data_IF_076710512395
#
_entry.id   IF_076710512395
#
_cell.length_a   1.000
_cell.length_b   1.000
_cell.length_c   1.000
_cell.angle_alpha   90.00
_cell.angle_beta   90.00
_cell.angle_gamma   90.00
#
_symmetry.space_group_name_H-M   'P 1'
#
loop_
_entity.id
_entity.type
_entity.pdbx_description
1 polymer ?
#
# COMPACT_ATOMS: atom_id res chain seq x y z
N UNK A 1 -2.05 -25.48 0.95
CA UNK A 1 -2.36 -24.87 2.34
C UNK A 1 -1.51 -23.58 3.19
N UNK A 2 -2.60 -22.64 3.03
CA UNK A 2 -2.27 -21.44 3.78
C UNK A 2 -1.73 -21.37 5.21
N UNK A 3 -0.51 -20.88 5.38
CA UNK A 3 -0.22 -21.22 6.84
C UNK A 3 0.23 -19.87 7.85
N UNK A 4 -0.13 -19.50 8.48
CA UNK A 4 -0.20 -18.58 9.46
C UNK A 4 0.96 -19.10 10.18
N UNK A 5 2.34 -18.12 10.46
CA UNK A 5 3.65 -19.03 10.65
C UNK A 5 4.44 -17.78 12.08
N UNK A 6 4.99 -18.62 13.00
CA UNK A 6 5.20 -17.81 13.85
C UNK A 6 6.49 -16.54 14.14
N UNK A 7 6.63 -16.50 12.39
CA UNK A 7 7.29 -15.41 11.59
C UNK A 7 6.65 -14.39 11.28
N UNK A 8 5.25 -14.82 10.55
CA UNK A 8 3.84 -13.56 10.39
C UNK A 8 3.55 -13.27 11.74
N UNK A 9 3.85 -14.12 13.00
CA UNK A 9 3.42 -13.42 14.09
C UNK A 9 3.87 -12.12 14.74
N UNK A 10 5.67 -12.67 15.14
CA UNK A 10 6.73 -11.91 15.19
C UNK A 10 6.91 -10.23 14.20
N UNK A 11 6.65 -10.54 12.94
CA UNK A 11 6.03 -9.43 11.89
C UNK A 11 5.05 -8.92 12.32
N UNK A 12 3.90 -9.14 12.33
CA UNK A 12 2.80 -8.59 13.29
C UNK A 12 3.47 -7.84 14.47
N UNK A 13 3.97 -8.13 15.66
CA UNK A 13 4.28 -7.37 16.61
C UNK A 13 4.72 -6.23 16.28
N UNK A 14 5.97 -6.44 15.72
CA UNK A 14 7.11 -5.99 14.77
C UNK A 14 6.13 -4.60 14.16
N UNK A 15 4.61 -4.64 13.35
CA UNK A 15 4.61 -4.23 12.69
C UNK A 15 3.27 -2.93 13.33
N UNK A 16 2.81 -3.26 14.87
CA UNK A 16 2.51 -2.60 15.66
C UNK A 16 3.31 -1.22 16.31
N UNK A 17 4.30 -1.74 16.72
CA UNK A 17 5.94 -1.41 17.08
C UNK A 17 5.79 0.17 16.49
N UNK A 18 6.26 -0.07 14.75
CA UNK A 18 6.48 0.51 14.13
C UNK A 18 5.03 1.84 13.87
N UNK A 19 4.09 0.96 13.70
CA UNK A 19 2.86 1.75 13.88
C UNK A 19 2.49 3.19 14.70
N UNK A 20 2.95 2.58 16.21
CA UNK A 20 3.23 3.41 17.02
C UNK A 20 4.39 4.72 17.35
N UNK A 21 5.45 4.33 16.67
CA UNK A 21 6.73 5.29 16.54
C UNK A 21 6.51 5.98 15.79
N UNK A 22 5.74 5.69 14.11
CA UNK A 22 5.34 6.49 13.26
C UNK A 22 4.09 7.66 13.65
N UNK A 23 3.03 7.05 14.54
CA UNK A 23 2.38 8.32 15.30
C UNK A 23 3.35 9.67 16.18
N UNK A 24 4.06 8.78 16.74
CA UNK A 24 4.83 9.80 17.23
C UNK A 24 5.93 10.49 16.54
N UNK A 25 6.69 10.13 15.41
CA UNK A 25 7.42 10.84 14.48
C UNK A 25 6.71 12.06 13.89
N UNK A 26 5.27 11.31 13.64
CA UNK A 26 4.63 12.72 12.77
C UNK A 26 4.01 13.92 13.65
N UNK A 27 3.74 13.66 15.42
CA UNK A 27 3.96 14.58 15.87
C UNK A 27 4.77 15.49 16.50
N UNK A 28 5.92 14.62 16.35
CA UNK A 28 7.42 15.36 16.69
C UNK A 28 7.30 16.49 15.65
N UNK A 29 7.59 15.78 14.48
CA UNK A 29 7.65 16.62 13.04
C UNK A 29 7.11 17.81 13.08
N UNK A 30 5.89 17.79 13.42
CA UNK A 30 4.77 18.78 13.25
C UNK A 30 4.80 19.61 14.47
N UNK A 31 5.20 19.28 15.35
CA UNK A 31 5.64 20.40 16.08
C UNK A 31 7.40 20.79 16.11
N UNK A 32 8.24 19.89 15.35
CA UNK A 32 9.25 20.27 14.46
C UNK A 32 9.40 21.79 13.53
N UNK A 33 8.55 21.24 12.76
CA UNK A 33 8.47 22.66 11.75
C UNK A 33 7.54 24.07 12.62
N UNK A 34 6.58 23.74 13.19
CA UNK A 34 6.05 24.63 14.28
C UNK A 34 6.76 25.51 15.24
N UNK A 35 7.26 24.82 15.92
CA UNK A 35 8.72 25.65 16.51
C UNK A 35 9.74 26.61 15.49
N UNK A 36 10.16 26.13 14.41
CA UNK A 36 11.00 26.64 13.20
C UNK A 36 10.22 27.63 12.39
N UNK A 37 9.04 28.25 13.13
CA UNK A 37 7.81 29.20 12.54
C UNK A 37 7.69 28.02 10.76
N UNK A 38 7.47 27.47 10.25
CA UNK A 38 7.36 27.04 9.03
C UNK A 38 5.78 26.35 9.43
N UNK A 39 4.68 27.44 9.60
CA UNK A 39 3.64 26.93 10.03
C UNK A 39 3.05 25.92 9.14
N UNK A 40 3.04 26.84 7.81
CA UNK A 40 2.07 25.88 6.78
C UNK A 40 2.52 24.47 6.74
N UNK A 41 3.74 24.04 6.73
CA UNK A 41 3.73 22.54 6.81
C UNK A 41 4.05 21.75 7.65
N UNK A 42 3.52 22.49 9.00
CA UNK A 42 3.23 21.93 10.42
C UNK A 42 1.41 21.57 10.17
N UNK A 43 0.84 22.45 9.52
CA UNK A 43 -0.87 22.38 9.46
C UNK A 43 -0.46 21.15 8.59
N UNK A 44 -0.02 21.23 7.43
CA UNK A 44 -0.36 20.02 6.23
C UNK A 44 0.07 18.97 6.52
N UNK A 45 0.87 18.76 7.77
CA UNK A 45 1.26 17.51 8.02
C UNK A 45 0.31 16.57 9.03
N UNK A 46 -0.20 17.75 9.76
CA UNK A 46 -1.59 17.28 11.02
C UNK A 46 -2.61 17.06 9.76
N UNK A 47 -2.83 17.97 8.77
CA UNK A 47 -4.31 17.80 7.98
C UNK A 47 -4.06 16.03 7.35
N UNK A 48 -2.65 15.88 6.70
CA UNK A 48 -2.70 14.55 6.21
C UNK A 48 -2.96 13.44 7.13
N UNK A 49 -2.70 13.61 8.64
CA UNK A 49 -2.88 13.03 9.13
C UNK A 49 -3.93 12.27 9.87
N UNK A 50 -4.98 13.58 9.97
CA UNK A 50 -5.97 13.69 10.81
C UNK A 50 -7.07 13.28 9.45
N UNK A 51 -6.97 13.53 7.79
CA UNK A 51 -7.48 13.01 6.92
C UNK A 51 -7.31 11.04 6.91
N UNK A 52 -6.02 11.20 6.92
CA UNK A 52 -5.95 9.37 6.75
C UNK A 52 -6.65 8.57 7.93
N UNK A 53 -6.09 8.76 9.37
CA UNK A 53 -6.78 8.83 10.51
C UNK A 53 -8.30 8.32 10.05
N UNK A 54 -9.18 9.47 9.93
CA UNK A 54 -10.43 9.10 9.61
C UNK A 54 -11.21 8.36 8.64
N UNK A 55 -10.30 8.35 7.47
CA UNK A 55 -10.51 7.41 6.11
C UNK A 55 -9.90 6.46 6.45
N UNK A 56 -9.17 5.51 7.57
CA UNK A 56 -8.50 4.47 7.62
C UNK A 56 -9.94 3.98 9.33
N UNK A 57 -10.55 4.67 9.62
CA UNK A 57 -11.27 4.53 11.25
C UNK A 57 -12.53 4.17 10.27
N UNK A 58 -12.85 5.35 9.64
CA UNK A 58 -14.43 4.80 8.65
C UNK A 58 -14.31 3.27 7.60
N UNK A 59 -12.84 2.87 7.24
CA UNK A 59 -13.13 1.78 6.64
C UNK A 59 -13.17 0.93 7.81
N UNK A 60 -12.46 0.91 8.69
CA UNK A 60 -12.37 -0.32 9.96
C UNK A 60 -13.30 -0.85 10.52
N UNK A 61 -13.89 0.34 11.04
CA UNK A 61 -15.37 0.64 11.54
C UNK A 61 -16.52 -0.10 10.30
N UNK A 62 -16.80 -0.07 9.18
CA UNK A 62 -17.33 -0.43 8.19
C UNK A 62 -17.35 -2.49 7.96
N UNK A 63 -16.08 -2.15 7.85
CA UNK A 63 -15.22 -3.48 7.84
C UNK A 63 -16.03 -4.72 9.04
N UNK A 64 -15.93 -3.92 10.35
CA UNK A 64 -16.41 -4.86 12.00
C UNK A 64 -17.83 -4.82 11.31
N UNK A 65 -18.40 -3.91 11.13
CA UNK A 65 -19.90 -3.79 11.04
C UNK A 65 -20.57 -4.88 10.03
N UNK A 66 -19.35 -5.06 9.17
CA UNK A 66 -19.94 -6.34 8.17
C UNK A 66 -19.53 -7.47 8.00
N UNK A 67 -18.75 -7.74 9.06
CA UNK A 67 -18.33 -9.11 9.78
C UNK A 67 -19.19 -9.51 10.91
N UNK A 68 -19.46 -8.54 11.77
CA UNK A 68 -20.74 -8.89 12.62
C UNK A 68 -22.01 -8.73 12.37
N UNK A 69 -22.59 -9.49 11.94
CA UNK A 69 -24.12 -9.45 11.16
C UNK A 69 -24.60 -8.45 12.51
N UNK A 70 -25.91 -7.65 12.34
CA UNK A 70 -26.80 -7.13 13.17
C UNK A 70 -27.43 -7.41 14.46
N UNK A 71 -26.95 -9.04 14.77
CA UNK A 71 -27.36 -9.63 16.06
C UNK A 71 -26.68 -8.58 17.47
N UNK A 72 -25.92 -7.95 17.79
CA UNK A 72 -25.05 -8.11 18.58
C UNK A 72 -24.61 -6.42 18.78
N UNK A 73 -25.91 -5.83 18.93
CA UNK A 73 -26.35 -3.98 18.77
C UNK A 73 -25.32 -3.46 19.50
N UNK A 74 -25.30 -3.64 21.14
CA UNK A 74 -24.03 -3.40 21.97
C UNK A 74 -23.06 -3.59 21.75
N UNK A 75 -22.08 -4.45 21.15
CA UNK A 75 -20.68 -4.65 20.47
C UNK A 75 -20.52 -3.54 19.52
N UNK A 76 -21.43 -3.19 18.40
CA UNK A 76 -21.35 -2.27 17.75
C UNK A 76 -20.93 -0.70 18.17
N UNK A 77 -22.15 -0.59 19.01
CA UNK A 77 -22.35 0.30 19.81
C UNK A 77 -20.66 0.84 20.55
N UNK A 78 -20.00 0.14 21.23
CA UNK A 78 -18.76 -0.29 22.00
C UNK A 78 -17.67 0.46 20.63
N UNK A 79 -17.98 -0.43 19.49
CA UNK A 79 -16.68 -0.29 18.48
C UNK A 79 -17.05 1.14 18.08
N UNK A 80 -18.03 1.59 17.43
CA UNK A 80 -18.38 2.28 16.86
C UNK A 80 -17.73 3.40 17.94
N UNK A 81 -17.89 3.53 19.34
CA UNK A 81 -17.29 4.83 20.48
C UNK A 81 -15.74 4.34 20.54
N UNK A 82 -15.34 3.43 20.11
CA UNK A 82 -13.74 3.21 19.93
C UNK A 82 -13.21 3.80 18.58
N UNK A 83 -14.00 3.72 17.31
CA UNK A 83 -13.72 4.00 16.21
C UNK A 83 -12.93 6.01 16.55
N UNK A 84 -14.41 6.23 16.91
CA UNK A 84 -14.82 7.81 17.20
C UNK A 84 -13.79 8.26 17.77
N UNK A 85 -13.35 7.62 18.94
CA UNK A 85 -11.71 8.12 20.00
C UNK A 85 -10.50 7.60 19.19
N UNK A 86 -10.36 7.41 18.02
CA UNK A 86 -9.63 7.09 17.27
C UNK A 86 -8.69 5.60 17.49
N UNK A 87 -9.24 4.71 18.51
CA UNK A 87 -8.69 3.83 19.12
C UNK A 87 -9.31 2.25 18.58
N UNK A 88 -9.83 2.25 16.69
CA UNK A 88 -10.23 1.62 16.35
C UNK A 88 -9.24 0.56 15.66
N UNK A 89 -8.23 0.84 15.07
CA UNK A 89 -6.76 0.29 14.64
C UNK A 89 -6.42 -0.24 15.90
N UNK A 90 -5.96 -0.08 16.88
CA UNK A 90 -5.27 -0.70 17.99
C UNK A 90 -6.40 -2.05 18.32
N UNK A 91 -8.07 -1.69 18.19
CA UNK A 91 -8.63 -2.87 18.12
C UNK A 91 -8.19 -4.07 17.34
N UNK A 92 -8.23 -3.61 15.98
CA UNK A 92 -7.36 -4.59 14.58
C UNK A 92 -6.77 -5.33 14.91
N UNK A 93 -5.30 -4.99 15.39
CA UNK A 93 -4.34 -5.27 15.96
C UNK A 93 -4.60 -6.40 17.25
N UNK A 94 -5.20 -5.86 18.02
CA UNK A 94 -5.53 -6.87 19.34
C UNK A 94 -6.21 -8.12 18.67
N UNK A 95 -7.04 -7.80 17.93
CA UNK A 95 -7.58 -9.05 16.86
C UNK A 95 -6.86 -10.17 16.24
N UNK A 96 -5.99 -9.42 15.18
CA UNK A 96 -5.09 -10.22 14.73
C UNK A 96 -3.98 -10.53 15.70
N UNK A 97 -3.28 -9.96 16.60
CA UNK A 97 -2.86 -10.33 17.38
C UNK A 97 -3.56 -12.07 18.02
N UNK A 98 -4.46 -11.67 18.42
CA UNK A 98 -5.08 -12.92 19.29
C UNK A 98 -5.40 -14.22 18.17
N UNK A 99 -5.98 -14.08 16.80
CA UNK A 99 -6.02 -14.56 16.48
C UNK A 99 -5.05 -15.27 15.54
N UNK A 100 -3.98 -14.55 15.29
CA UNK A 100 -2.11 -15.06 14.79
C UNK A 100 -1.70 -15.66 16.16
N UNK A 101 -1.90 -15.23 17.39
CA UNK A 101 -1.47 -16.16 18.58
C UNK A 101 -1.91 -17.50 18.32
N UNK A 102 -2.97 -17.53 18.33
CA UNK A 102 -4.02 -18.79 18.21
C UNK A 102 -3.46 -19.94 17.15
N UNK A 103 -3.49 -19.24 15.84
CA UNK A 103 -2.70 -19.54 14.46
C UNK A 103 -1.18 -20.31 14.92
N UNK A 104 -0.67 -19.87 15.70
CA UNK A 104 0.72 -19.77 15.27
C UNK A 104 1.43 -20.50 16.44
N UNK A 105 0.71 -20.83 17.97
CA UNK A 105 1.32 -21.49 18.92
C UNK A 105 0.29 -22.47 19.49
N UNK A 106 -1.16 -22.49 19.08
CA UNK A 106 -2.05 -23.07 19.71
C UNK A 106 -2.37 -24.23 18.88
N UNK A 107 -1.52 -24.93 17.70
CA UNK A 107 -1.85 -25.79 16.95
C UNK A 107 -1.73 -27.32 17.25
N UNK A 108 -1.07 -27.96 18.69
CA UNK A 108 -0.79 -28.78 19.11
C UNK A 108 -1.39 -30.15 20.52
N UNK A 109 -2.69 -29.21 20.48
CA UNK A 109 -3.07 -30.13 21.53
C UNK A 109 -4.33 -30.62 20.93
N UNK A 110 -4.58 -31.23 20.79
CA UNK A 110 -5.62 -31.83 20.66
C UNK A 110 -5.55 -33.36 19.60
N UNK A 111 -5.26 -34.99 20.49
CA UNK A 111 -4.85 -36.15 19.90
C UNK A 111 -6.73 -36.57 20.06
N UNK A 112 -7.05 -36.76 18.83
CA UNK A 112 -8.15 -37.63 19.14
C UNK A 112 -9.13 -36.26 18.45
N UNK A 113 -9.70 -35.92 17.41
CA UNK A 113 -11.34 -35.52 16.68
C UNK A 113 -11.14 -35.46 15.37
N UNK A 114 -11.54 -36.30 14.28
CA UNK A 114 -12.17 -35.84 13.03
C UNK A 114 -11.45 -34.66 12.03
N UNK A 115 -10.48 -35.19 11.03
CA UNK A 115 -10.24 -34.27 9.65
C UNK A 115 -11.20 -33.31 9.61
N UNK A 116 -10.63 -32.25 9.34
CA UNK A 116 -10.81 -31.42 8.31
C UNK A 116 -12.09 -29.85 8.42
N UNK A 117 -11.79 -28.82 9.42
CA UNK A 117 -12.29 -27.71 9.42
C UNK A 117 -11.61 -26.41 10.57
N UNK A 118 -11.78 -26.67 11.85
CA UNK A 118 -11.56 -25.23 12.89
C UNK A 118 -10.20 -25.17 12.69
N UNK A 119 -8.94 -25.58 12.34
CA UNK A 119 -7.67 -25.23 12.31
C UNK A 119 -7.51 -24.33 11.16
N UNK A 120 -7.81 -24.94 9.80
CA UNK A 120 -8.40 -23.89 8.46
C UNK A 120 -8.91 -23.20 8.99
N UNK A 121 -9.84 -22.98 9.53
CA UNK A 121 -10.69 -21.34 10.25
C UNK A 121 -10.19 -20.56 10.36
N UNK A 122 -9.37 -21.18 11.73
CA UNK A 122 -8.48 -20.05 12.86
C UNK A 122 -7.17 -19.38 11.34
N UNK A 123 -6.57 -20.08 10.58
CA UNK A 123 -5.79 -19.88 10.18
C UNK A 123 -5.83 -18.40 8.97
N UNK A 124 -7.30 -19.13 8.80
CA UNK A 124 -7.89 -18.00 7.47
C UNK A 124 -8.15 -16.97 8.20
N UNK A 125 -8.96 -16.61 9.50
CA UNK A 125 -9.54 -15.43 9.60
C UNK A 125 -7.99 -14.88 10.37
N UNK A 126 -6.94 -15.76 10.98
CA UNK A 126 -5.38 -14.57 11.61
C UNK A 126 -5.01 -13.86 9.76
N UNK A 127 -4.85 -14.70 8.64
CA UNK A 127 -4.90 -14.08 7.58
C UNK A 127 -5.37 -12.75 6.76
N UNK A 128 -7.11 -13.31 6.94
CA UNK A 128 -8.07 -11.99 6.70
C UNK A 128 -7.67 -10.98 7.86
N UNK A 129 -7.73 -10.75 9.00
CA UNK A 129 -7.11 -9.85 9.93
C UNK A 129 -5.96 -8.87 9.60
N UNK A 130 -4.60 -9.81 9.08
CA UNK A 130 -3.74 -9.10 9.28
C UNK A 130 -4.08 -8.51 7.20
N UNK A 131 -4.28 -9.38 6.75
CA UNK A 131 -4.98 -8.67 5.32
C UNK A 131 -5.47 -7.26 5.48
N UNK A 132 -6.50 -7.02 5.97
CA UNK A 132 -7.21 -5.66 6.66
C UNK A 132 -6.42 -5.07 6.73
N UNK A 133 -5.49 -5.29 8.06
CA UNK A 133 -4.57 -3.97 8.74
C UNK A 133 -3.59 -3.78 7.38
N UNK A 134 -2.86 -4.42 6.46
CA UNK A 134 -2.23 -4.04 5.48
C UNK A 134 -2.64 -3.33 4.64
N UNK A 135 -4.27 -3.37 4.29
CA UNK A 135 -5.43 -2.76 3.09
C UNK A 135 -4.92 -0.78 3.66
N UNK A 136 -5.51 -1.00 5.14
CA UNK A 136 -5.84 -0.10 5.79
C UNK A 136 -4.05 0.74 6.15
N UNK A 137 -3.17 -0.30 6.08
CA UNK A 137 -1.78 0.76 5.82
C UNK A 137 -1.54 1.23 4.69
N UNK A 138 -1.79 0.24 3.54
CA UNK A 138 -1.50 1.18 2.12
C UNK A 138 -2.39 2.27 2.10
N UNK A 139 -3.57 2.44 2.39
CA UNK A 139 -4.70 3.70 2.61
C UNK A 139 -3.99 4.89 3.12
N UNK A 140 -3.25 4.48 4.78
CA UNK A 140 -2.65 5.16 5.11
C UNK A 140 -1.21 6.03 4.77
N UNK A 141 -0.67 5.14 4.00
CA UNK A 141 0.91 5.07 3.22
C UNK A 141 0.84 6.28 2.16
N UNK A 142 -0.41 6.18 1.55
CA UNK A 142 -0.78 7.11 0.85
C UNK A 142 -1.70 8.75 0.75
N UNK A 143 -2.23 8.00 1.67
CA UNK A 143 -2.92 9.17 2.57
C UNK A 143 -2.46 10.46 3.55
N UNK A 144 -1.37 9.27 4.06
CA UNK A 144 -0.41 10.41 5.26
C UNK A 144 1.37 10.79 4.32
N UNK A 145 1.22 9.63 4.74
CA UNK A 145 3.00 9.21 4.51
C UNK A 145 3.65 9.93 2.82
N UNK A 146 2.98 9.81 1.69
CA UNK A 146 3.17 10.06 0.48
C UNK A 146 3.11 11.12 0.75
N UNK A 147 2.00 12.00 0.41
CA UNK A 147 2.09 13.97 1.21
C UNK A 147 3.13 14.54 2.12
N UNK A 148 3.34 14.02 3.43
CA UNK A 148 4.54 13.97 3.95
C UNK A 148 5.55 14.17 3.69
N UNK A 149 6.03 13.28 3.04
CA UNK A 149 7.07 12.61 2.32
C UNK A 149 7.52 14.18 1.59
N UNK A 150 6.26 14.89 0.44
CA UNK A 150 6.68 15.73 -0.46
C UNK A 150 6.97 17.14 0.48
N UNK A 151 6.20 17.10 1.27
CA UNK A 151 6.57 18.52 2.49
C UNK A 151 8.18 18.48 2.54
N UNK A 152 9.00 16.92 3.24
CA UNK A 152 9.50 16.91 3.78
C UNK A 152 10.74 16.85 2.63
N UNK A 153 10.51 16.74 1.14
CA UNK A 153 11.59 17.29 0.57
C UNK A 153 11.50 18.23 0.12
N UNK A 154 10.20 19.27 -0.03
CA UNK A 154 10.23 20.56 -0.86
C UNK A 154 11.11 21.27 0.58
N UNK A 155 11.16 20.98 1.81
CA UNK A 155 11.25 22.16 3.02
C UNK A 155 13.00 21.43 2.97
N UNK A 156 13.78 20.45 2.68
CA UNK A 156 14.97 19.93 2.49
C UNK A 156 15.24 20.96 0.83
N UNK A 157 14.65 20.84 0.05
CA UNK A 157 15.12 22.04 -1.24
C UNK A 157 15.07 23.57 -1.31
N UNK A 158 14.05 23.85 -0.08
CA UNK A 158 14.17 25.12 0.27
C UNK A 158 15.14 25.62 1.13
N UNK A 159 15.91 24.85 1.90
CA UNK A 159 16.62 25.51 3.03
C UNK A 159 18.11 24.52 2.97
N UNK A 160 18.96 25.29 2.22
CA UNK A 160 20.68 25.00 1.88
C UNK A 160 21.49 24.34 3.16
N UNK A 161 20.88 23.70 4.04
CA UNK A 161 21.24 23.12 5.37
C UNK A 161 21.28 21.98 5.15
N UNK A 162 22.42 21.35 4.82
CA UNK A 162 22.37 19.80 4.53
C UNK A 162 22.02 19.22 6.29
N UNK A 163 21.29 18.26 6.17
CA UNK A 163 21.64 17.20 7.77
C UNK A 163 21.52 15.81 7.26
N UNK A 164 22.03 14.98 7.80
CA UNK A 164 21.60 13.77 7.66
C UNK A 164 20.85 13.06 7.72
N UNK A 165 20.47 13.48 8.82
CA UNK A 165 19.11 12.78 9.78
C UNK A 165 17.94 13.36 8.99
N UNK A 166 17.99 14.06 7.81
CA UNK A 166 16.46 14.71 6.80
C UNK A 166 16.93 13.58 5.79
N UNK A 167 18.24 13.66 5.26
CA UNK A 167 17.98 12.56 4.08
C UNK A 167 17.61 11.19 4.68
N UNK A 168 18.06 10.50 5.59
CA UNK A 168 17.80 9.33 6.33
C UNK A 168 16.47 9.01 6.60
N UNK A 169 15.61 10.23 7.22
CA UNK A 169 14.22 10.20 7.14
C UNK A 169 13.46 9.80 6.03
N UNK A 170 14.01 10.78 4.57
CA UNK A 170 13.01 10.75 3.26
C UNK A 170 13.59 9.53 2.86
N UNK A 171 15.11 8.26 2.90
CA UNK A 171 15.04 6.94 2.55
C UNK A 171 13.92 6.26 3.36
N UNK A 172 14.03 6.33 4.19
CA UNK A 172 13.68 5.58 5.36
C UNK A 172 11.80 5.53 5.23
N UNK A 173 11.14 6.73 4.33
CA UNK A 173 9.90 7.01 4.40
C UNK A 173 9.31 6.17 2.55
N UNK A 174 10.69 6.48 1.77
CA UNK A 174 10.35 5.42 0.60
C UNK A 174 10.14 3.89 0.68
N UNK A 175 11.21 3.51 1.49
CA UNK A 175 11.37 2.28 2.14
C UNK A 175 9.73 1.69 2.66
N UNK A 176 9.50 2.66 3.59
CA UNK A 176 8.10 2.35 3.91
C UNK A 176 7.11 2.22 3.46
N UNK A 177 6.76 3.33 2.34
CA UNK A 177 6.00 3.42 1.28
C UNK A 177 6.22 1.83 0.88
N UNK A 178 7.82 1.44 0.06
CA UNK A 178 7.54 0.35 -0.56
C UNK A 178 7.41 -1.04 0.05
N UNK A 179 7.99 -1.27 1.32
CA UNK A 179 7.48 -2.51 2.58
C UNK A 179 5.78 -2.03 2.29
N UNK A 180 5.36 -1.23 2.48
CA UNK A 180 3.83 -1.42 3.09
C UNK A 180 2.76 -1.61 1.47
N UNK A 181 3.30 -1.43 0.29
CA UNK A 181 2.90 -2.11 -0.36
C UNK A 181 3.06 -3.20 -1.36
N UNK A 182 4.13 -3.78 -0.66
CA UNK A 182 4.81 -5.14 -0.74
C UNK A 182 4.11 -6.40 0.07
N UNK A 183 4.07 -5.98 1.62
CA UNK A 183 3.29 -6.37 2.49
C UNK A 183 1.87 -6.41 2.30
N UNK A 184 1.23 -5.93 1.48
CA UNK A 184 -0.47 -5.90 1.15
C UNK A 184 -0.66 -6.89 -0.29
N UNK A 185 0.69 -6.80 -0.55
CA UNK A 185 0.34 -7.45 -1.70
C UNK A 185 0.71 -9.01 -1.34
N UNK A 186 1.46 -9.42 -0.76
CA UNK A 186 1.71 -10.48 -0.08
C UNK A 186 0.46 -10.87 0.68
N UNK A 187 0.10 -10.38 1.55
CA UNK A 187 -1.46 -10.65 2.23
C UNK A 187 -2.56 -10.76 1.37
N UNK A 188 -2.88 -9.98 0.57
CA UNK A 188 -3.56 -10.18 -0.58
C UNK A 188 -3.57 -11.33 -1.00
N UNK A 189 -2.61 -11.84 -1.73
CA UNK A 189 -2.27 -13.36 -2.54
C UNK A 189 -2.89 -14.63 -0.84
N UNK A 190 -1.94 -14.49 -0.16
CA UNK A 190 -2.05 -15.18 0.95
C UNK A 190 -3.53 -15.09 1.62
N UNK A 191 -4.26 -14.31 1.03
CA UNK A 191 -5.87 -14.48 1.61
C UNK A 191 -6.59 -15.33 0.44
N UNK A 192 -6.12 -15.17 -0.76
CA UNK A 192 -6.80 -15.54 -1.87
C UNK A 192 -6.39 -17.18 -2.12
N UNK A 193 -7.43 -18.10 -2.58
CA UNK A 193 -7.02 -19.47 -2.56
C UNK A 193 -6.83 -19.90 -3.75
N UNK A 194 -7.04 -19.27 -4.68
CA UNK A 194 -6.30 -19.43 -6.24
C UNK A 194 -5.72 -18.78 -6.79
N UNK A 195 -4.34 -18.37 -5.51
CA UNK A 195 -3.32 -18.05 -6.17
C UNK A 195 -2.26 -18.20 -4.99
N UNK A 196 -0.81 -17.82 -5.72
CA UNK A 196 0.57 -18.65 -5.45
C UNK A 196 1.08 -17.45 -4.51
N UNK A 197 1.67 -18.25 -3.34
CA UNK A 197 2.18 -17.36 -2.25
C UNK A 197 3.71 -17.05 -3.39
N UNK A 198 4.50 -15.74 -2.74
CA UNK A 198 5.31 -15.02 -3.39
C UNK A 198 6.66 -16.24 -2.81
N UNK A 199 7.56 -16.34 -3.86
CA UNK A 199 8.51 -16.70 -3.57
C UNK A 199 9.46 -16.29 -2.93
N UNK A 200 10.64 -16.28 -2.03
CA UNK A 200 11.66 -15.07 -1.22
C UNK A 200 12.46 -13.99 -2.47
N UNK A 201 12.78 -15.00 -3.12
CA UNK A 201 13.58 -13.66 -4.65
C UNK A 201 12.68 -13.07 -5.17
N UNK A 202 11.31 -13.34 -5.25
CA UNK A 202 10.09 -12.64 -6.20
C UNK A 202 9.46 -11.12 -5.09
N UNK A 203 9.53 -11.59 -3.41
CA UNK A 203 9.22 -10.54 -2.82
C UNK A 203 10.38 -9.65 -2.69
N UNK A 204 12.02 -9.69 -2.91
CA UNK A 204 12.84 -8.88 -3.33
C UNK A 204 12.91 -8.06 -4.33
N UNK A 205 12.67 -8.67 -5.61
CA UNK A 205 12.56 -8.10 -7.18
C UNK A 205 11.02 -7.54 -6.84
N UNK A 206 10.25 -7.44 -6.24
CA UNK A 206 8.90 -6.89 -6.38
C UNK A 206 9.00 -5.45 -4.99
N UNK A 207 9.94 -5.56 -4.26
CA UNK A 207 10.31 -4.39 -3.42
C UNK A 207 11.05 -3.66 -3.69
N UNK A 208 12.11 -3.96 -4.96
CA UNK A 208 12.78 -3.27 -5.68
C UNK A 208 12.47 -2.21 -6.86
N UNK A 209 11.50 -3.12 -7.53
CA UNK A 209 10.41 -2.36 -8.56
C UNK A 209 9.62 -0.89 -8.15
N UNK A 210 9.39 -1.65 -7.20
CA UNK A 210 7.80 -0.76 -6.07
C UNK A 210 9.00 0.69 -5.71
N UNK A 211 10.21 0.12 -5.30
CA UNK A 211 10.62 1.03 -4.29
C UNK A 211 11.47 2.12 -5.77
N UNK A 212 12.04 1.88 -6.07
CA UNK A 212 12.73 2.37 -7.47
C UNK A 212 11.78 3.30 -8.36
N UNK A 213 10.36 2.63 -8.87
CA UNK A 213 9.66 3.26 -9.75
C UNK A 213 8.74 4.06 -8.77
N UNK A 214 8.25 4.39 -7.38
CA UNK A 214 7.84 5.33 -7.13
C UNK A 214 8.77 6.27 -6.42
N UNK A 215 10.27 6.11 -6.23
CA UNK A 215 11.22 6.79 -6.01
C UNK A 215 11.08 7.76 -7.09
N UNK A 216 12.00 7.46 -8.28
CA UNK A 216 11.90 8.17 -9.51
C UNK A 216 10.13 9.19 -9.99
N UNK A 217 9.14 8.73 -9.54
CA UNK A 217 8.24 9.58 -9.58
C UNK A 217 7.50 10.63 -8.46
N UNK A 218 7.76 10.03 -7.35
CA UNK A 218 7.73 11.36 -6.09
C UNK A 218 9.07 12.25 -7.05
N UNK A 219 9.94 12.00 -7.22
CA UNK A 219 10.95 13.01 -7.04
C UNK A 219 10.92 13.72 -8.09
N UNK A 220 10.26 13.51 -9.56
CA UNK A 220 9.61 14.05 -10.27
C UNK A 220 8.85 15.14 -10.12
N UNK A 221 7.45 14.55 -9.30
CA UNK A 221 6.87 15.57 -8.43
C UNK A 221 7.22 16.68 -7.74
N UNK A 222 8.07 16.49 -6.74
CA UNK A 222 8.71 17.23 -5.80
C UNK A 222 9.61 17.98 -6.86
N UNK A 223 10.50 18.05 -8.30
CA UNK A 223 11.14 18.71 -8.85
C UNK A 223 10.32 19.71 -9.75
N UNK A 224 9.06 19.77 -10.30
CA UNK A 224 8.22 20.05 -11.01
C UNK A 224 6.84 21.05 -9.88
N UNK A 225 7.24 20.37 -8.38
CA UNK A 225 6.91 21.56 -7.26
C UNK A 225 7.53 22.96 -6.97
N UNK A 226 8.83 22.64 -6.93
CA UNK A 226 9.83 23.49 -6.82
C UNK A 226 9.89 24.48 -7.98
N UNK A 227 9.71 24.03 -9.03
CA UNK A 227 9.56 24.82 -10.49
C UNK A 227 8.20 26.20 -10.21
N UNK A 228 7.09 24.62 -10.05
CA UNK A 228 6.04 25.68 -9.82
C UNK A 228 4.79 25.01 -9.35
N UNK A 229 4.38 25.48 -7.78
CA UNK A 229 3.16 24.79 -6.77
C UNK A 229 2.17 24.47 -7.52
N UNK A 230 1.88 25.52 -8.77
CA UNK A 230 0.60 25.39 -9.26
C UNK A 230 0.58 24.21 -10.66
N UNK A 231 1.41 24.38 -11.44
CA UNK A 231 1.58 23.33 -12.38
C UNK A 231 1.28 21.79 -11.38
N UNK A 232 2.36 21.50 -10.53
CA UNK A 232 2.58 20.47 -10.04
C UNK A 232 1.29 19.72 -9.39
N UNK A 233 0.01 20.72 -8.76
CA UNK A 233 -1.53 20.51 -8.40
C UNK A 233 -2.24 20.19 -9.86
N UNK A 234 -1.99 21.05 -10.38
CA UNK A 234 -2.72 20.82 -11.64
C UNK A 234 -2.52 19.51 -12.35
N UNK A 235 -1.04 19.07 -12.41
CA UNK A 235 -1.24 17.67 -12.59
C UNK A 235 -1.02 16.71 -11.92
N UNK A 236 -1.34 16.52 -10.65
CA UNK A 236 -2.17 15.67 -9.23
C UNK A 236 -3.51 15.48 -9.81
N UNK A 237 -3.96 16.69 -9.94
CA UNK A 237 -5.20 16.72 -10.07
C UNK A 237 -5.91 15.41 -11.06
N UNK A 238 -5.14 16.07 -12.65
CA UNK A 238 -5.46 15.37 -13.81
C UNK A 238 -5.01 14.30 -13.43
N UNK A 239 -3.96 13.28 -12.92
CA UNK A 239 -3.62 12.19 -12.74
C UNK A 239 -4.76 11.41 -11.65
N UNK A 240 -4.83 12.22 -10.59
CA UNK A 240 -6.61 11.52 -10.02
C UNK A 240 -7.46 11.43 -10.63
N UNK A 241 -7.78 12.19 -11.35
CA UNK A 241 -9.26 12.29 -12.26
C UNK A 241 -9.11 11.39 -13.14
N UNK A 242 -7.56 11.05 -13.95
CA UNK A 242 -7.37 9.98 -14.55
C UNK A 242 -7.72 8.45 -14.11
N UNK A 243 -7.17 8.59 -13.07
CA UNK A 243 -6.76 7.23 -12.26
C UNK A 243 -8.35 7.05 -11.30
N UNK A 244 -9.38 7.77 -10.59
CA UNK A 244 -10.56 7.76 -10.61
C UNK A 244 -11.42 7.16 -11.88
N UNK A 245 -11.47 8.16 -12.70
CA UNK A 245 -12.28 7.62 -14.39
C UNK A 245 -12.08 5.90 -14.26
N UNK A 246 -10.97 5.94 -14.02
CA UNK A 246 -10.23 4.19 -14.65
C UNK A 246 -10.70 3.06 -13.24
N UNK A 247 -10.55 3.93 -12.29
CA UNK A 247 -11.81 3.31 -10.88
C UNK A 247 -12.84 2.71 -11.28
N UNK A 248 -13.62 3.60 -11.49
CA UNK A 248 -15.01 3.86 -12.53
C UNK A 248 -15.34 2.59 -13.05
N UNK A 249 -14.35 2.83 -14.67
CA UNK A 249 -14.37 1.81 -15.31
C UNK A 249 -14.69 0.71 -15.11
N UNK A 250 -13.27 0.17 -14.20
CA UNK A 250 -13.09 -1.23 -13.53
C UNK A 250 -14.79 -2.06 -12.56
N UNK A 251 -15.64 -0.93 -12.79
CA UNK A 251 -16.67 -1.05 -11.38
C UNK A 251 -16.43 -2.34 -10.25
N UNK A 252 -15.66 -1.49 -9.29
CA UNK A 252 -14.95 -2.13 -8.31
C UNK A 252 -16.62 -2.34 -7.06
N UNK A 253 -16.47 -3.79 -6.47
CA UNK A 253 -17.49 -4.60 -5.47
C UNK A 253 -16.32 -4.46 -4.76
N UNK A 254 -15.75 -3.81 -3.28
CA UNK A 254 -15.27 -4.25 -2.53
C UNK A 254 -15.61 -3.99 -1.47
N UNK A 255 -17.05 -3.06 -1.40
CA UNK A 255 -18.07 -2.83 -0.03
C UNK A 255 -19.03 -3.04 -0.29
N UNK A 256 -19.61 -3.30 0.82
CA UNK A 256 -21.12 -3.98 0.60
C UNK A 256 -22.07 -2.23 0.66
N UNK A 257 -21.33 -1.41 0.86
CA UNK A 257 -22.29 -0.12 0.53
C UNK A 257 -22.12 0.80 -0.38
N UNK A 258 -22.51 1.20 -1.13
CA UNK A 258 -22.88 2.05 -1.94
C UNK A 258 -21.54 3.31 -2.01
N UNK A 259 -22.35 3.90 -0.74
CA UNK A 259 -21.45 5.18 -0.18
C UNK A 259 -19.81 4.97 -0.10
N UNK A 260 -19.86 3.74 0.66
CA UNK A 260 -18.36 3.43 0.82
C UNK A 260 -17.34 2.97 -0.55
N UNK A 261 -17.77 1.73 -1.41
CA UNK A 261 -17.46 1.91 -2.62
C UNK A 261 -16.81 2.83 -3.83
N UNK A 262 -18.02 3.90 -3.41
CA UNK A 262 -17.53 5.30 -3.99
C UNK A 262 -16.03 5.84 -3.00
N UNK A 263 -16.30 5.80 -1.58
CA UNK A 263 -15.30 6.61 -1.06
C UNK A 263 -13.88 5.54 -1.42
N UNK A 264 -14.04 3.85 -1.27
CA UNK A 264 -13.03 3.16 -1.98
C UNK A 264 -12.08 3.57 -3.40
N UNK A 265 -13.17 3.95 -4.29
CA UNK A 265 -12.89 4.74 -5.37
C UNK A 265 -11.85 5.55 -5.36
N UNK A 266 -12.52 6.69 -4.50
CA UNK A 266 -11.55 7.85 -4.04
C UNK A 266 -10.07 7.39 -3.81
N UNK A 267 -10.30 6.82 -2.84
CA UNK A 267 -8.36 6.68 -2.38
C UNK A 267 -7.61 5.62 -3.11
N UNK A 268 -8.44 4.82 -4.19
CA UNK A 268 -7.99 3.96 -4.68
C UNK A 268 -7.09 5.25 -5.97
N UNK A 269 -8.07 5.62 -6.42
CA UNK A 269 -7.56 7.38 -7.30
C UNK A 269 -6.43 7.36 -6.90
N UNK A 270 -6.27 8.33 -5.78
CA UNK A 270 -5.62 8.39 -4.79
C UNK A 270 -3.93 7.44 -4.76
N UNK A 271 -3.96 6.63 -4.56
CA UNK A 271 -2.93 5.55 -4.65
C UNK A 271 -2.63 5.22 -6.47
N UNK A 272 -3.37 5.07 -7.10
CA UNK A 272 -2.68 4.92 -8.62
C UNK A 272 -2.15 6.29 -9.44
N UNK A 273 -2.15 7.63 -8.08
CA UNK A 273 -1.20 8.45 -8.97
C UNK A 273 -0.04 8.32 -8.63
N UNK A 274 0.60 7.24 -7.46
CA UNK A 274 1.64 7.09 -7.02
C UNK A 274 2.38 5.67 -7.66
N UNK A 275 1.42 4.91 -7.89
CA UNK A 275 1.67 3.47 -7.97
C UNK A 275 0.90 2.42 -8.38
N UNK A 276 0.64 2.12 -9.38
CA UNK A 276 0.38 0.86 -10.09
C UNK A 276 -0.39 -0.13 -8.94
N UNK A 277 -1.56 0.06 -8.53
CA UNK A 277 -2.53 -0.62 -7.74
C UNK A 277 -3.66 -1.59 -8.34
N UNK A 278 -3.70 -2.80 -8.42
CA UNK A 278 -4.13 -4.11 -9.31
C UNK A 278 -5.77 -4.04 -8.44
N UNK A 279 -6.64 -3.27 -8.70
CA UNK A 279 -7.88 -3.35 -8.38
C UNK A 279 -9.05 -4.53 -8.40
N UNK A 280 -8.74 -5.43 -9.93
CA UNK A 280 -9.86 -6.25 -9.97
C UNK A 280 -9.27 -7.94 -10.81
N UNK A 281 -7.28 -7.98 -10.11
CA UNK A 281 -6.57 -9.00 -10.25
C UNK A 281 -6.73 -9.70 -11.61
N UNK A 282 -7.12 -9.35 -12.75
CA UNK A 282 -7.48 -9.60 -14.14
C UNK A 282 -5.73 -9.81 -14.86
N UNK A 283 -5.77 -10.15 -16.18
CA UNK A 283 -4.89 -9.94 -16.97
C UNK A 283 -4.30 -8.60 -17.43
N UNK A 284 -3.65 -8.06 -16.23
CA UNK A 284 -3.57 -6.68 -16.60
C UNK A 284 -2.42 -6.08 -17.15
N UNK A 285 -1.46 -6.71 -17.96
CA UNK A 285 0.37 -6.80 -18.60
C UNK A 285 -0.30 -5.15 -19.45
N UNK A 286 -1.54 -5.20 -20.69
CA UNK A 286 -1.38 -4.28 -21.07
C UNK A 286 -1.83 -3.06 -20.32
N UNK A 287 -2.25 -2.99 -19.49
CA UNK A 287 -2.65 -1.85 -17.94
C UNK A 287 -1.44 -1.39 -17.45
N UNK A 288 -0.12 -2.00 -16.89
CA UNK A 288 0.62 -1.93 -16.44
C UNK A 288 1.67 -1.26 -17.50
N UNK A 289 1.92 -1.89 -19.07
CA UNK A 289 2.23 -1.27 -19.43
C UNK A 289 1.62 0.56 -19.99
N UNK A 290 0.89 0.92 -20.17
CA UNK A 290 0.56 1.90 -19.78
C UNK A 290 0.43 2.33 -19.01
N UNK A 291 0.21 2.57 -17.74
CA UNK A 291 0.48 2.89 -16.79
C UNK A 291 2.26 3.50 -16.51
N UNK A 292 2.89 2.69 -16.79
CA UNK A 292 4.38 2.74 -16.56
C UNK A 292 4.91 3.39 -17.51
N UNK A 293 4.41 3.26 -18.78
CA UNK A 293 4.60 4.47 -20.11
C UNK A 293 3.99 5.41 -20.17
N UNK A 294 2.77 5.99 -19.26
CA UNK A 294 2.34 7.27 -18.93
C UNK A 294 3.54 8.01 -17.82
N UNK A 295 3.48 7.68 -16.84
CA UNK A 295 4.23 7.48 -15.31
C UNK A 295 5.99 8.46 -16.46
N UNK A 296 6.40 7.74 -17.15
CA UNK A 296 7.85 7.44 -17.63
C UNK A 296 7.95 8.49 -18.90
N UNK A 297 6.99 8.73 -19.68
CA UNK A 297 7.11 10.02 -20.66
C UNK A 297 6.41 11.35 -19.82
N UNK A 298 5.93 11.05 -18.76
CA UNK A 298 5.37 12.23 -17.93
C UNK A 298 6.38 12.93 -17.27
N UNK A 299 7.95 11.98 -16.79
CA UNK A 299 8.72 11.95 -15.75
C UNK A 299 9.95 12.86 -16.52
N UNK A 300 9.97 12.16 -17.79
CA UNK A 300 10.89 12.89 -19.25
C UNK A 300 10.39 14.22 -19.25
N UNK A 301 9.04 13.99 -19.42
CA UNK A 301 8.69 15.38 -20.02
C UNK A 301 9.06 16.82 -18.78
N UNK A 302 8.71 16.26 -17.48
CA UNK A 302 8.99 17.16 -16.39
C UNK A 302 10.60 17.46 -16.25
N UNK A 303 11.50 16.47 -16.43
CA UNK A 303 12.98 16.90 -16.93
C UNK A 303 13.07 17.52 -18.01
N UNK A 304 12.70 17.25 -18.98
CA UNK A 304 12.60 18.10 -20.16
C UNK A 304 12.09 19.60 -19.74
N UNK A 305 11.21 20.08 -19.06
CA UNK A 305 10.41 21.29 -19.46
C UNK A 305 11.48 22.20 -17.95
N UNK A 306 11.94 21.32 -17.40
CA UNK A 306 12.84 22.00 -16.31
C UNK A 306 14.49 22.58 -17.38
N UNK A 307 14.60 21.54 -17.69
CA UNK A 307 16.31 22.05 -18.55
C UNK A 307 15.78 23.42 -19.23
N UNK A 308 14.52 23.72 -20.09
CA UNK A 308 14.24 24.59 -20.73
C UNK A 308 14.25 26.22 -19.98
N UNK A 309 13.31 25.70 -18.86
CA UNK A 309 12.45 27.33 -18.10
C UNK A 309 12.85 27.66 -17.21
N UNK A 310 13.81 27.16 -16.36
CA UNK A 310 14.55 27.92 -15.06
C UNK A 310 16.19 27.49 -15.21
N UNK A 311 17.30 27.92 -16.22
CA UNK A 311 18.77 27.77 -16.20
C UNK A 311 19.23 28.15 -14.40
N UNK A 312 18.66 29.48 -13.94
CA UNK A 312 19.30 29.59 -12.85
C UNK A 312 19.34 28.77 -11.80
N UNK A 313 17.86 27.85 -11.70
CA UNK A 313 18.05 26.33 -10.70
C UNK A 313 18.64 25.09 -10.94
N UNK A 314 19.19 25.73 -12.16
CA UNK A 314 20.01 24.12 -12.42
C UNK A 314 21.41 24.82 -11.78
N UNK A 315 21.94 25.86 -11.78
CA UNK A 315 23.08 26.00 -10.83
C UNK A 315 23.18 25.95 -9.46
N UNK A 316 22.25 25.25 -9.11
CA UNK A 316 22.26 24.73 -7.65
C UNK A 316 22.23 23.03 -7.58
N UNK A 317 23.62 23.16 -6.64
CA UNK A 317 24.13 21.18 -6.87
C UNK A 317 23.44 20.50 -6.19
N UNK A 318 22.48 20.55 -5.77
CA UNK A 318 21.62 19.82 -5.48
C UNK A 318 20.62 18.63 -6.75
N UNK A 319 20.24 19.85 -7.57
CA UNK A 319 19.77 19.96 -8.64
C UNK A 319 19.52 19.05 -9.95
N UNK A 320 21.16 18.53 -9.72
CA UNK A 320 21.70 17.84 -10.95
C UNK A 320 21.44 16.03 -10.35
N UNK A 321 21.77 16.14 -8.91
CA UNK A 321 22.04 15.51 -8.01
C UNK A 321 20.43 14.73 -7.85
N UNK A 322 19.43 15.59 -7.77
CA UNK A 322 18.15 14.70 -7.95
C UNK A 322 17.86 14.46 -9.19
N UNK A 323 18.06 15.06 -9.90
CA UNK A 323 17.68 14.57 -11.52
C UNK A 323 18.45 12.92 -11.85
N UNK A 324 19.96 13.00 -11.58
CA UNK A 324 20.62 11.80 -11.81
C UNK A 324 19.89 10.95 -10.91
N UNK A 325 19.49 11.13 -9.73
CA UNK A 325 18.71 9.92 -9.13
C UNK A 325 17.61 9.63 -9.18
N UNK A 326 16.36 10.45 -10.14
CA UNK A 326 15.32 10.30 -10.65
C UNK A 326 15.31 9.62 -11.68
N UNK A 327 16.46 10.19 -12.76
CA UNK A 327 16.93 9.33 -14.16
C UNK A 327 17.11 7.06 -14.04
N UNK A 328 17.68 7.58 -12.66
CA UNK A 328 19.01 6.15 -12.31
C UNK A 328 17.55 5.02 -11.77
N UNK A 329 16.80 5.90 -10.48
CA UNK A 329 15.78 5.22 -10.15
C UNK A 329 14.49 4.49 -11.22
N UNK A 330 14.14 5.75 -12.15
CA UNK A 330 13.33 5.54 -13.49
C UNK A 330 13.85 4.02 -14.37
N UNK A 331 15.11 4.43 -14.49
CA UNK A 331 16.08 3.16 -15.55
C UNK A 331 15.62 1.66 -14.89
N UNK A 332 16.36 1.78 -13.47
CA UNK A 332 15.95 0.64 -13.16
C UNK A 332 15.60 -0.29 -12.21
N UNK A 333 13.95 1.31 -12.19
CA UNK A 333 12.99 0.53 -11.22
C UNK A 333 12.11 -0.14 -13.33
N UNK A 334 12.34 0.15 -14.42
CA UNK A 334 11.71 -0.37 -15.51
C UNK A 334 12.27 -2.08 -15.51
N UNK A 335 13.85 -1.98 -15.31
CA UNK A 335 14.80 -3.03 -15.32
C UNK A 335 13.44 -4.28 -14.46
N UNK A 336 14.10 -3.46 -13.08
CA UNK A 336 13.23 -4.84 -12.17
C UNK A 336 11.90 -5.11 -12.58
N UNK A 337 10.95 -4.01 -13.03
CA UNK A 337 9.81 -4.20 -13.33
C UNK A 337 9.45 -5.26 -14.34
N UNK A 338 10.61 -5.15 -15.26
CA UNK A 338 10.63 -6.04 -16.82
C UNK A 338 11.11 -7.52 -16.43
N UNK A 339 11.99 -7.73 -15.09
CA UNK A 339 12.60 -8.75 -14.54
C UNK A 339 11.82 -9.58 -13.99
N UNK A 340 10.96 -8.71 -12.97
CA UNK A 340 10.12 -8.98 -12.25
C UNK A 340 9.12 -9.78 -12.86
N UNK A 341 8.76 -9.39 -13.84
CA UNK A 341 7.38 -9.73 -14.68
C UNK A 341 7.25 -11.43 -16.04
N UNK A 342 8.72 -10.91 -16.13
CA UNK A 342 9.62 -12.24 -17.01
C UNK A 342 10.13 -13.49 -16.03
N UNK A 343 10.37 -13.28 -15.06
CA UNK A 343 11.02 -14.71 -14.48
C UNK A 343 10.33 -14.53 -13.05
N UNK A 344 10.14 -13.66 -12.17
CA UNK A 344 9.60 -13.39 -10.79
C UNK A 344 8.03 -13.92 -10.58
N UNK A 345 7.17 -13.03 -11.52
CA UNK A 345 5.83 -13.10 -11.70
C UNK A 345 5.21 -14.51 -11.33
N UNK A 346 4.63 -14.68 -10.06
CA UNK A 346 4.24 -16.08 -9.87
C UNK A 346 3.54 -16.73 -10.76
N UNK A 347 2.95 -16.37 -11.68
CA UNK A 347 2.07 -16.96 -13.11
C UNK A 347 2.77 -17.14 -14.33
N UNK A 348 3.87 -17.22 -14.01
CA UNK A 348 5.23 -17.40 -15.10
C UNK A 348 6.40 -18.59 -14.44
N UNK A 349 6.06 -18.45 -13.50
CA UNK A 349 6.79 -19.67 -12.40
C UNK A 349 6.06 -20.63 -12.90
N UNK A 350 4.36 -20.82 -12.65
CA UNK A 350 3.48 -21.75 -13.13
C UNK A 350 3.36 -22.50 -14.41
N UNK A 351 4.09 -21.35 -15.46
CA UNK A 351 4.11 -21.72 -16.83
C UNK A 351 5.48 -23.39 -16.82
N UNK A 352 6.30 -22.73 -16.39
CA UNK A 352 7.68 -23.18 -16.02
C UNK A 352 7.07 -24.75 -15.70
N UNK A 353 6.13 -24.52 -14.15
CA UNK A 353 5.91 -25.83 -13.25
C UNK A 353 4.87 -26.81 -13.92
N UNK A 354 4.36 -26.22 -14.61
CA UNK A 354 2.63 -26.92 -15.30
C UNK A 354 3.15 -27.93 -16.66
N UNK A 355 4.69 -27.10 -16.93
CA UNK A 355 4.80 -28.38 -18.25
C UNK A 355 6.30 -29.06 -17.69
N UNK A 356 6.24 -29.21 -16.18
CA UNK A 356 6.90 -30.12 -15.48
C UNK A 356 6.22 -31.60 -15.25
N UNK A 357 4.76 -31.14 -14.71
CA UNK A 357 3.61 -32.32 -13.89
C UNK A 357 2.27 -32.13 -14.32
N UNK A 358 2.66 -32.41 -16.16
CA UNK A 358 1.17 -33.00 -16.60
C UNK A 358 0.99 -34.66 -16.66
N UNK A 359 0.91 -35.02 -15.60
CA UNK A 359 0.48 -36.27 -15.50
C UNK A 359 -1.28 -36.66 -15.02
N UNK A 360 -1.53 -36.66 -15.73
CA UNK A 360 -3.52 -37.04 -15.55
C UNK A 360 -4.16 -37.75 -14.06
N UNK A 361 -5.31 -36.43 -13.85
CA UNK A 361 -5.88 -36.46 -13.13
C UNK A 361 -6.96 -35.98 -12.44
N UNK A 362 -8.12 -36.40 -12.96
CA UNK A 362 -9.38 -36.01 -12.72
C UNK A 362 -10.17 -34.75 -12.22
N UNK A 363 -10.94 -34.49 -12.75
CA UNK A 363 -11.98 -32.96 -12.18
C UNK A 363 -12.95 -33.30 -11.36
N UNK A 364 -13.43 -32.48 -10.25
CA UNK A 364 -14.62 -32.71 -9.59
C UNK A 364 -14.27 -32.18 -8.01
N UNK A 365 -14.40 -31.01 -7.19
CA UNK A 365 -15.70 -30.49 -7.42
C UNK A 365 -16.32 -29.31 -6.50
N UNK A 366 -16.83 -28.16 -7.02
CA UNK A 366 -16.89 -26.58 -6.33
C UNK A 366 -17.82 -26.86 -5.57
N UNK A 367 -17.30 -26.61 -4.10
CA UNK A 367 -17.95 -26.59 -3.07
C UNK A 367 -18.16 -24.85 -2.54
N UNK A 368 -19.45 -24.58 -2.07
CA UNK A 368 -19.72 -23.32 -1.79
C UNK A 368 -19.04 -22.66 -0.24
N UNK A 369 -17.49 -22.35 -0.76
CA UNK A 369 -17.35 -21.46 0.58
C UNK A 369 -17.78 -20.55 0.62
N UNK A 370 -18.68 -19.50 1.82
CA UNK A 370 -18.29 -18.18 2.12
C UNK A 370 -17.26 -17.46 1.46
N UNK A 371 -17.67 -16.62 0.08
CA UNK A 371 -16.88 -15.89 -0.28
C UNK A 371 -16.18 -14.77 0.77
N UNK A 372 -15.18 -14.66 0.99
CA UNK A 372 -14.56 -13.57 1.83
C UNK A 372 -14.29 -12.22 0.94
N UNK A 373 -14.03 -11.11 1.62
CA UNK A 373 -14.16 -9.78 1.11
C UNK A 373 -13.36 -9.36 -0.10
N UNK A 374 -12.19 -9.72 -0.32
CA UNK A 374 -11.03 -10.20 -0.88
C UNK A 374 -11.76 -11.58 -1.99
N UNK A 375 -12.50 -12.54 -2.24
CA UNK A 375 -12.75 -13.00 -3.29
C UNK A 375 -13.33 -12.50 -3.82
N UNK A 376 -14.44 -11.57 -3.24
CA UNK A 376 -15.40 -10.40 -3.78
C UNK A 376 -14.48 -9.55 -5.01
N UNK A 377 -13.30 -9.18 -4.52
CA UNK A 377 -12.77 -7.99 -4.89
C UNK A 377 -12.40 -8.26 -6.21
N UNK A 378 -12.39 -10.26 -6.68
CA UNK A 378 -11.97 -10.75 -7.59
C UNK A 378 -12.76 -11.08 -8.85
N UNK A 379 -14.29 -11.43 -7.91
CA UNK A 379 -15.28 -11.52 -8.75
C UNK A 379 -16.22 -10.73 -9.73
N UNK A 380 -16.47 -11.33 -11.21
CA UNK A 380 -16.73 -10.44 -11.97
C UNK A 380 -18.04 -8.80 -11.88
#
# INVERSE_FOLDING_TARGET
>A
MMKFTKQNFVFLVAAIIIYIVDIGVDFWVASKYFCQGQYSCSILILCFRCLSSLITQRFSYEWFKNDWEVTDTGKLKWIFLVHLFQCGIFIRYWFALKYGCQAAFKQKSSGDASETDPSNFIQKQAIDAVTDINMLRVFKTFLETTPQLFVQIYVLMEHDKINFYQYAAIFMSFCGISCSVVDYQISLRKALPDKDEFHGPSKFMYLFYKLLTITSWVLSISLITVLSVRISVILLIFHWVCGFTWTLKQCTTFCKSKKMEYLYRIVVGIILIFTFFNIKGRRTKVCIFIYYAAHTVVTLGILFVYMFWKPALIKKIYFPVLSIITIFSLVLGIIFLVVYYRHFHPTTYCRAWAYSDEVDGVAGEKDRVKTGRFQNFLMP
#
